data_IF_556976050587
#
_entry.id   IF_556976050587
#
_cell.length_a   1.000
_cell.length_b   1.000
_cell.length_c   1.000
_cell.angle_alpha   90.00
_cell.angle_beta   90.00
_cell.angle_gamma   90.00
#
_symmetry.space_group_name_H-M   'P 1'
#
loop_
_entity.id
_entity.type
_entity.pdbx_description
1 polymer ?
#
# COMPACT_ATOMS: atom_id res chain seq x y z
N UNK A 1 12.50 27.39 -7.90
CA UNK A 1 13.35 26.19 -7.09
C UNK A 1 13.83 25.62 -7.95
N UNK A 2 15.32 25.56 -8.19
CA UNK A 2 16.48 24.95 -8.89
C UNK A 2 16.60 23.74 -8.87
N UNK A 3 16.44 22.88 -10.37
CA UNK A 3 16.80 21.52 -10.38
C UNK A 3 17.68 20.80 -9.34
N UNK A 4 18.67 21.51 -8.70
CA UNK A 4 19.33 21.10 -7.55
C UNK A 4 18.24 20.58 -6.26
N UNK A 5 17.01 21.28 -5.65
CA UNK A 5 16.49 21.42 -4.97
C UNK A 5 15.46 20.26 -5.02
N UNK A 6 14.81 19.75 -6.33
CA UNK A 6 14.13 18.17 -6.81
C UNK A 6 15.11 17.27 -6.60
N UNK A 7 15.94 16.82 -6.99
CA UNK A 7 17.03 15.83 -6.70
C UNK A 7 17.14 15.62 -5.43
N UNK A 8 17.01 17.07 -4.25
CA UNK A 8 17.30 16.37 -3.04
C UNK A 8 16.06 15.79 -2.30
N UNK A 9 15.17 16.41 -2.42
CA UNK A 9 13.54 16.13 -2.37
C UNK A 9 13.25 14.43 -2.63
N UNK A 10 13.31 14.24 -3.97
CA UNK A 10 13.64 12.29 -4.80
C UNK A 10 14.33 11.89 -3.42
N UNK A 11 15.19 11.73 -3.70
CA UNK A 11 16.33 11.44 -2.65
C UNK A 11 15.63 10.96 -1.47
N UNK A 12 14.76 12.21 -0.09
CA UNK A 12 14.53 12.26 0.79
C UNK A 12 13.25 11.25 1.05
N UNK A 13 12.55 11.21 -0.30
CA UNK A 13 11.07 10.15 -0.92
C UNK A 13 11.46 8.89 -0.75
N UNK A 14 13.02 8.52 -1.58
CA UNK A 14 12.88 7.15 -1.84
C UNK A 14 14.15 6.62 -0.33
N UNK A 15 13.87 7.38 0.64
CA UNK A 15 15.05 7.01 1.67
C UNK A 15 13.65 7.00 2.88
N UNK A 16 12.64 7.50 2.57
CA UNK A 16 11.24 7.47 3.14
C UNK A 16 10.53 6.65 2.85
N UNK A 17 10.61 5.67 1.32
CA UNK A 17 10.28 4.57 1.66
C UNK A 17 10.92 2.85 2.12
N UNK A 18 12.08 3.80 2.19
CA UNK A 18 12.79 2.46 3.21
C UNK A 18 12.40 2.42 4.46
N UNK A 19 12.46 3.87 5.35
CA UNK A 19 12.03 4.30 6.24
C UNK A 19 10.38 3.73 7.06
N UNK A 20 9.34 3.91 5.89
CA UNK A 20 8.27 3.39 5.76
C UNK A 20 7.94 1.91 5.88
N UNK A 21 8.73 1.16 5.19
CA UNK A 21 8.89 -0.68 5.80
C UNK A 21 9.73 -0.49 6.94
N UNK A 22 10.90 0.13 7.53
CA UNK A 22 11.24 0.01 9.30
C UNK A 22 10.66 0.67 10.09
N UNK A 23 9.62 1.84 9.66
CA UNK A 23 8.13 1.86 10.73
C UNK A 23 7.65 0.82 10.86
N UNK A 24 6.92 0.32 9.88
CA UNK A 24 6.17 -0.91 10.48
C UNK A 24 6.55 -2.08 11.69
N UNK A 25 8.00 -2.15 11.53
CA UNK A 25 8.22 -2.97 12.46
C UNK A 25 8.42 -2.74 14.36
N UNK A 26 8.88 -1.25 14.06
CA UNK A 26 8.79 -0.64 15.01
C UNK A 26 7.25 -0.57 15.67
N UNK A 27 5.92 -0.18 14.79
CA UNK A 27 4.88 0.15 15.31
C UNK A 27 4.26 -1.10 15.95
N UNK A 28 4.42 -2.43 15.62
CA UNK A 28 4.15 -3.53 16.59
C UNK A 28 4.99 -3.33 17.94
N UNK A 29 5.58 -2.81 18.63
CA UNK A 29 5.93 -2.76 19.62
C UNK A 29 5.06 -1.73 20.39
N UNK A 30 5.10 -0.13 20.06
CA UNK A 30 4.31 0.66 20.28
C UNK A 30 2.36 0.46 20.88
N UNK A 31 2.33 -0.41 19.73
CA UNK A 31 0.67 -0.85 19.75
C UNK A 31 0.58 -1.59 20.34
N UNK A 32 1.49 -3.00 21.05
CA UNK A 32 1.95 -3.63 22.73
C UNK A 32 1.88 -3.32 23.59
N UNK A 33 2.60 -1.72 23.54
CA UNK A 33 2.76 -1.00 25.05
C UNK A 33 1.10 -0.34 24.75
N UNK A 34 0.46 -0.17 24.14
CA UNK A 34 -0.97 0.76 24.34
C UNK A 34 -1.95 -0.23 24.84
N UNK A 35 -1.61 -1.41 24.75
CA UNK A 35 -3.17 -2.45 24.96
C UNK A 35 -2.53 -2.77 26.26
N UNK A 36 -1.23 -2.52 26.87
CA UNK A 36 -1.29 -3.07 28.12
C UNK A 36 -1.67 -1.71 29.01
N UNK A 37 -2.11 -0.93 28.71
CA UNK A 37 -2.21 -0.04 29.33
C UNK A 37 -4.00 0.41 29.14
N UNK A 38 -4.86 0.14 28.57
CA UNK A 38 -6.18 0.10 28.70
C UNK A 38 -6.23 1.53 28.02
N UNK A 39 -5.55 2.14 27.57
CA UNK A 39 -6.39 3.71 27.13
C UNK A 39 -6.54 3.60 26.25
N UNK A 40 -8.12 3.30 26.20
CA UNK A 40 -8.67 4.00 25.59
C UNK A 40 -9.21 5.26 24.95
N UNK A 41 -8.35 5.95 24.33
CA UNK A 41 -8.72 7.64 24.87
C UNK A 41 -9.86 8.09 24.41
N UNK A 42 -10.47 8.71 25.48
CA UNK A 42 -11.99 9.50 25.29
C UNK A 42 -12.22 10.30 24.32
N UNK A 43 -12.86 10.40 23.47
CA UNK A 43 -12.48 10.84 22.26
C UNK A 43 -13.05 12.21 21.55
N UNK A 44 -12.04 12.73 20.64
CA UNK A 44 -12.52 12.93 19.97
C UNK A 44 -13.88 14.66 19.31
N UNK A 45 -13.72 14.91 20.43
CA UNK A 45 -14.36 16.47 19.90
C UNK A 45 -13.31 16.71 18.72
N UNK A 46 -13.27 16.85 17.66
CA UNK A 46 -12.78 17.09 16.36
C UNK A 46 -13.44 18.44 16.09
N UNK A 47 -12.51 19.42 16.43
CA UNK A 47 -12.41 21.23 16.26
C UNK A 47 -12.63 20.86 14.94
N UNK A 48 -13.81 21.87 14.22
CA UNK A 48 -13.99 21.84 12.48
C UNK A 48 -13.45 23.26 12.35
N UNK A 49 -12.32 23.64 12.52
CA UNK A 49 -11.64 24.83 12.20
C UNK A 49 -10.82 24.56 12.25
N UNK A 50 -9.84 23.97 11.07
CA UNK A 50 -8.44 23.75 10.99
C UNK A 50 -7.90 24.47 9.99
N UNK A 51 -7.29 25.01 10.39
CA UNK A 51 -5.93 25.83 8.92
C UNK A 51 -5.63 24.63 8.31
N UNK A 52 -5.30 24.73 6.43
CA UNK A 52 -5.29 23.64 5.95
C UNK A 52 -4.57 22.32 5.84
N UNK A 53 -5.35 20.99 5.94
CA UNK A 53 -4.92 20.05 6.45
C UNK A 53 -3.57 19.86 6.01
N UNK A 54 -2.64 20.23 5.09
CA UNK A 54 -1.26 19.97 4.60
C UNK A 54 -0.44 21.57 4.40
N UNK A 55 0.28 20.92 4.79
CA UNK A 55 1.60 22.10 4.68
C UNK A 55 1.90 22.67 3.21
N UNK A 56 2.31 21.28 2.12
CA UNK A 56 2.18 21.69 0.61
C UNK A 56 2.53 20.52 0.27
N UNK A 57 1.52 20.29 -1.42
CA UNK A 57 1.46 19.28 -2.22
C UNK A 57 2.70 19.50 -3.31
N UNK A 58 3.23 18.51 -3.82
CA UNK A 58 3.71 18.45 -4.94
C UNK A 58 3.46 17.15 -5.88
N UNK A 59 3.66 17.08 -7.09
CA UNK A 59 3.31 16.74 -8.18
C UNK A 59 4.64 15.79 -7.99
N UNK A 60 4.59 13.92 -8.02
CA UNK A 60 5.82 13.06 -8.64
C UNK A 60 5.65 12.53 -9.79
N UNK A 61 4.22 12.62 -10.31
CA UNK A 61 4.19 12.06 -11.92
C UNK A 61 2.89 12.49 -12.82
N UNK A 62 2.58 13.10 -13.95
CA UNK A 62 1.31 13.76 -14.14
C UNK A 62 0.14 12.82 -13.37
N UNK A 63 -0.35 13.84 -12.78
CA UNK A 63 -1.62 13.51 -12.43
C UNK A 63 -1.81 12.73 -11.03
N UNK A 64 -0.28 12.50 -10.51
CA UNK A 64 -0.17 12.22 -8.95
C UNK A 64 0.42 12.52 -8.10
N UNK A 65 -0.40 13.50 -7.41
CA UNK A 65 -0.03 14.49 -6.10
C UNK A 65 0.12 13.36 -4.89
N UNK A 66 1.56 14.14 -3.76
CA UNK A 66 1.53 14.21 -2.60
C UNK A 66 1.48 15.09 -2.08
N UNK A 67 0.16 14.89 -0.70
CA UNK A 67 0.19 15.84 -0.17
C UNK A 67 0.75 15.84 1.15
N UNK A 68 1.77 16.78 1.97
CA UNK A 68 2.39 16.61 2.85
C UNK A 68 1.76 16.97 4.24
N UNK A 69 0.73 16.21 4.97
CA UNK A 69 0.03 16.35 6.12
C UNK A 69 1.02 17.79 6.89
N UNK A 70 -0.09 18.18 7.58
CA UNK A 70 0.34 18.97 8.92
C UNK A 70 0.55 17.98 10.16
N UNK A 71 1.75 18.47 11.15
CA UNK A 71 1.18 17.51 12.54
C UNK A 71 0.34 17.09 12.65
N UNK A 72 -0.70 18.74 13.19
CA UNK A 72 -2.30 17.51 13.19
C UNK A 72 -2.91 16.70 12.97
N UNK A 73 -2.64 16.87 11.11
CA UNK A 73 -3.31 15.84 10.35
C UNK A 73 -2.29 14.34 10.12
N UNK A 74 -1.43 14.65 10.64
CA UNK A 74 -0.47 13.33 10.43
C UNK A 74 -1.20 12.35 12.03
N UNK A 75 -0.86 13.38 13.21
CA UNK A 75 -1.45 12.54 14.43
C UNK A 75 -2.93 12.07 14.19
N UNK A 76 -3.26 13.08 13.93
CA UNK A 76 -5.19 12.31 13.91
C UNK A 76 -5.60 11.41 12.62
N UNK A 77 -4.22 11.38 11.57
CA UNK A 77 -4.04 10.05 10.77
C UNK A 77 -4.04 9.38 10.61
N UNK A 78 -3.06 9.11 12.12
CA UNK A 78 -2.71 7.92 13.13
C UNK A 78 -3.72 6.85 14.06
N UNK A 79 -4.38 7.98 14.37
CA UNK A 79 -5.26 7.88 15.37
C UNK A 79 -6.46 6.98 14.82
N UNK A 80 -7.29 7.79 13.48
CA UNK A 80 -8.16 7.06 12.49
C UNK A 80 -7.85 6.35 11.99
N UNK A 81 -6.15 5.66 11.57
CA UNK A 81 -6.13 4.49 10.99
C UNK A 81 -6.10 3.14 12.20
N UNK A 82 -5.77 3.69 13.68
CA UNK A 82 -5.80 2.43 14.88
C UNK A 82 -6.76 2.63 14.94
N UNK A 83 -8.44 3.29 14.88
CA UNK A 83 -9.19 3.08 15.19
C UNK A 83 -10.20 2.59 13.84
N UNK A 84 -9.92 2.42 12.61
CA UNK A 84 -10.72 1.70 11.74
C UNK A 84 -9.73 0.24 11.78
N UNK A 85 -8.55 0.13 12.11
CA UNK A 85 -7.86 -1.41 12.44
C UNK A 85 -8.74 -1.70 13.50
N UNK A 86 -8.94 -1.16 14.43
CA UNK A 86 -10.27 -1.90 15.29
C UNK A 86 -11.21 -2.19 15.22
N UNK A 87 -11.80 -1.59 14.14
CA UNK A 87 -13.86 -2.09 13.78
C UNK A 87 -13.76 -2.78 12.72
N UNK A 88 -12.31 -2.76 11.64
CA UNK A 88 -12.81 -3.49 10.25
C UNK A 88 -11.84 -5.04 10.49
N UNK A 89 -12.10 -6.30 10.83
CA UNK A 89 -10.79 -7.28 10.28
C UNK A 89 -11.15 -7.48 9.22
N UNK A 90 -9.45 -6.97 8.34
CA UNK A 90 -9.51 -6.73 6.83
C UNK A 90 -9.01 -8.10 6.27
N UNK A 91 -9.52 -8.63 5.37
CA UNK A 91 -8.87 -9.97 4.51
C UNK A 91 -7.85 -10.41 4.86
N UNK A 92 -7.45 -11.35 4.82
CA UNK A 92 -6.01 -12.50 5.20
C UNK A 92 -5.29 -12.18 3.39
N UNK A 93 -5.72 -12.18 2.55
CA UNK A 93 -5.19 -11.53 1.45
C UNK A 93 -4.43 -9.67 1.16
N UNK A 94 -4.81 -9.17 1.92
CA UNK A 94 -4.01 -7.49 1.92
C UNK A 94 -3.39 -7.44 2.65
N UNK A 95 -2.49 -7.81 2.04
CA UNK A 95 -0.75 -7.99 2.75
C UNK A 95 -0.56 -6.67 3.31
N UNK A 96 -0.34 -5.13 2.98
CA UNK A 96 0.05 -4.02 3.32
C UNK A 96 -0.66 -3.58 4.89
N UNK A 97 -1.69 -4.24 5.29
CA UNK A 97 -2.12 -4.27 6.59
C UNK A 97 -1.22 -5.17 7.53
N UNK A 98 -0.74 -6.27 7.23
CA UNK A 98 -0.03 -7.04 7.68
C UNK A 98 1.31 -6.84 8.47
N UNK A 99 1.90 -8.24 9.07
CA UNK A 99 3.29 -8.26 9.23
C UNK A 99 4.18 -9.01 7.93
N UNK A 100 5.09 -8.24 7.64
CA UNK A 100 6.07 -9.19 5.97
C UNK A 100 5.38 -7.93 5.02
N UNK A 101 4.81 -7.24 4.99
CA UNK A 101 4.10 -6.47 3.64
C UNK A 101 4.34 -7.19 2.55
N UNK A 102 4.96 -6.52 1.96
CA UNK A 102 5.13 -7.56 0.20
C UNK A 102 6.11 -8.63 0.34
N UNK A 103 7.28 -8.52 1.21
CA UNK A 103 8.01 -9.72 1.12
C UNK A 103 6.93 -11.18 1.65
N UNK A 104 5.93 -10.69 2.56
CA UNK A 104 5.24 -12.04 3.00
C UNK A 104 4.03 -12.53 1.73
N UNK A 105 3.87 -11.01 1.00
CA UNK A 105 3.07 -10.99 -0.35
C UNK A 105 3.60 -12.17 -1.02
N UNK A 106 4.77 -11.75 -1.69
CA UNK A 106 5.43 -12.25 -2.37
C UNK A 106 5.66 -14.10 -2.57
N UNK A 107 6.35 -13.80 -0.58
CA UNK A 107 6.19 -15.26 -0.50
C UNK A 107 4.74 -16.27 -0.49
N UNK A 108 4.22 -15.79 -0.73
CA UNK A 108 3.05 -16.48 -0.63
C UNK A 108 2.74 -17.32 -1.85
N UNK A 109 3.23 -16.70 -2.90
CA UNK A 109 3.19 -17.28 -4.35
C UNK A 109 4.64 -18.04 -4.79
N UNK A 110 5.37 -18.62 -4.19
CA UNK A 110 6.52 -18.75 -4.03
C UNK A 110 6.17 -20.29 -4.77
N UNK A 111 5.68 -21.10 -3.90
CA UNK A 111 5.16 -22.58 -4.68
C UNK A 111 4.45 -22.42 -6.23
N UNK A 112 3.93 -21.66 -6.38
CA UNK A 112 3.47 -21.48 -8.08
C UNK A 112 4.44 -21.88 -9.24
N UNK A 113 3.35 -22.36 -10.36
CA UNK A 113 4.51 -22.46 -11.32
C UNK A 113 3.95 -21.61 -12.18
N UNK A 114 3.09 -20.43 -11.99
CA UNK A 114 2.91 -19.40 -12.81
C UNK A 114 2.47 -17.93 -12.16
N UNK A 115 2.46 -16.73 -12.65
CA UNK A 115 2.16 -16.05 -11.69
C UNK A 115 1.87 -14.68 -12.65
N UNK A 116 0.80 -13.65 -12.41
CA UNK A 116 0.41 -13.00 -12.91
C UNK A 116 0.00 -11.45 -12.24
N UNK A 117 0.37 -10.18 -12.68
CA UNK A 117 0.18 -9.39 -11.58
C UNK A 117 -0.79 -8.21 -12.60
N UNK A 118 -1.37 -7.09 -11.57
CA UNK A 118 -2.01 -6.15 -12.22
C UNK A 118 -1.92 -5.19 -10.58
N UNK A 119 -1.89 -3.87 -11.59
CA UNK A 119 -1.55 -3.01 -10.88
C UNK A 119 -2.83 -1.83 -11.56
N UNK A 120 -3.45 -1.46 -10.29
CA UNK A 120 -4.06 -0.42 -10.43
C UNK A 120 -3.74 0.91 -10.79
N UNK A 121 -4.29 1.77 -11.31
CA UNK A 121 -4.12 2.61 -11.79
C UNK A 121 -4.89 3.82 -10.98
N UNK A 122 -4.19 5.05 -9.96
CA UNK A 122 -5.01 5.86 -9.28
C UNK A 122 -5.64 5.27 -8.55
N UNK A 123 -5.15 4.32 -7.93
CA UNK A 123 -5.79 3.59 -6.70
C UNK A 123 -6.25 4.86 -5.18
N UNK A 124 -5.80 5.58 -5.27
CA UNK A 124 -6.57 6.20 -4.26
C UNK A 124 -7.19 7.53 -5.10
N UNK A 125 -6.97 8.17 -5.88
CA UNK A 125 -7.57 9.04 -6.66
C UNK A 125 -9.09 8.52 -6.90
N UNK A 126 -9.17 6.71 -7.42
CA UNK A 126 -10.40 6.18 -7.56
C UNK A 126 -11.49 5.95 -6.28
N UNK A 127 -10.95 6.73 -5.10
CA UNK A 127 -11.83 6.64 -4.17
C UNK A 127 -11.95 7.86 -3.40
N UNK A 128 -13.44 7.79 -3.70
CA UNK A 128 -13.94 9.44 -3.64
C UNK A 128 -14.45 9.79 -2.14
N UNK A 129 -14.82 10.69 -1.31
CA UNK A 129 -15.22 11.23 0.08
C UNK A 129 -16.72 10.00 0.32
N UNK A 130 -16.99 10.45 -0.75
CA UNK A 130 -18.37 9.65 -0.37
C UNK A 130 -18.58 7.90 -0.47
N UNK A 131 -17.68 7.40 -1.46
CA UNK A 131 -17.66 5.75 -1.20
C UNK A 131 -16.42 5.89 0.27
N UNK A 132 -16.17 6.37 0.42
CA UNK A 132 -15.17 6.28 2.08
C UNK A 132 -16.64 6.49 3.08
N UNK A 133 -17.46 7.48 2.96
CA UNK A 133 -18.50 7.82 4.06
C UNK A 133 -19.57 6.96 3.92
N UNK A 134 -19.98 5.71 2.61
CA UNK A 134 -20.37 5.05 2.70
C UNK A 134 -19.99 3.48 3.00
N UNK A 135 -18.38 3.41 2.71
CA UNK A 135 -17.94 2.01 3.49
C UNK A 135 -17.95 2.28 5.02
N UNK A 136 -17.02 3.64 5.30
CA UNK A 136 -17.52 3.49 6.73
C UNK A 136 -18.65 3.52 7.34
N UNK A 137 -19.64 3.60 7.31
CA UNK A 137 -20.94 3.66 7.77
C UNK A 137 -21.63 2.21 7.86
N UNK A 138 -20.89 1.13 7.10
CA UNK A 138 -20.86 -0.12 8.13
C UNK A 138 -20.42 -0.46 9.02
N UNK A 139 -19.39 0.41 9.60
CA UNK A 139 -18.70 -0.07 10.80
C UNK A 139 -18.60 0.84 12.23
N UNK A 140 -19.45 2.64 11.65
CA UNK A 140 -19.18 3.49 12.84
C UNK A 140 -20.85 4.01 12.02
N UNK A 141 -21.21 4.61 13.08
CA UNK A 141 -22.86 5.75 12.56
C UNK A 141 -22.48 6.87 11.89
N UNK A 142 -23.21 6.89 11.00
CA UNK A 142 -23.20 7.90 9.69
C UNK A 142 -22.30 9.38 10.09
N UNK A 143 -23.09 9.75 10.81
CA UNK A 143 -22.35 11.18 11.47
C UNK A 143 -20.53 10.95 11.54
N UNK A 144 -20.21 10.03 12.25
CA UNK A 144 -19.06 9.91 12.32
C UNK A 144 -18.18 9.29 11.34
N UNK A 145 -19.04 8.61 10.65
CA UNK A 145 -18.48 7.68 9.28
C UNK A 145 -18.36 9.21 8.13
N UNK A 146 -19.04 9.80 7.74
CA UNK A 146 -19.08 10.99 7.21
C UNK A 146 -17.59 12.18 7.31
N UNK A 147 -17.92 12.44 8.78
CA UNK A 147 -16.81 13.13 9.50
C UNK A 147 -14.96 12.82 9.48
N UNK A 148 -15.27 11.41 9.29
CA UNK A 148 -13.65 11.01 8.88
C UNK A 148 -13.30 10.92 7.83
N UNK A 149 -14.33 10.39 6.88
CA UNK A 149 -14.12 10.55 5.37
C UNK A 149 -14.04 11.94 5.30
N UNK A 150 -14.79 13.26 5.27
CA UNK A 150 -14.01 14.62 5.18
C UNK A 150 -12.51 14.64 5.62
N UNK A 151 -12.04 14.39 6.77
CA UNK A 151 -10.58 14.45 7.38
C UNK A 151 -9.66 13.47 6.65
N UNK A 152 -9.98 12.66 6.17
CA UNK A 152 -9.31 11.81 5.28
C UNK A 152 -9.59 11.89 3.83
N UNK A 153 -9.86 13.02 3.03
CA UNK A 153 -9.97 13.36 2.01
C UNK A 153 -9.62 14.66 1.54
N UNK A 154 -9.08 15.03 0.60
CA UNK A 154 -8.60 16.43 -0.37
C UNK A 154 -9.12 16.87 -1.59
N UNK A 155 -9.57 17.99 -1.96
CA UNK A 155 -9.94 18.38 -3.16
C UNK A 155 -8.86 17.81 -4.20
N UNK A 156 -9.71 17.36 -4.88
CA UNK A 156 -9.09 16.70 -6.31
C UNK A 156 -8.38 17.72 -6.92
N UNK A 157 -6.96 17.19 -7.24
CA UNK A 157 -5.84 18.78 -7.85
C UNK A 157 -6.29 18.41 -9.35
N UNK A 158 -6.64 17.18 -9.59
CA UNK A 158 -6.87 16.24 -11.33
C UNK A 158 -8.78 17.40 -12.20
N UNK A 159 -8.63 18.00 -12.78
CA UNK A 159 -10.18 18.49 -13.16
C UNK A 159 -10.83 17.39 -13.46
N UNK A 160 -10.76 16.03 -13.74
CA UNK A 160 -11.26 14.91 -14.10
C UNK A 160 -11.45 14.54 -12.75
N UNK A 161 -12.52 13.50 -12.88
CA UNK A 161 -12.93 13.10 -11.62
C UNK A 161 -13.45 13.45 -10.35
N UNK A 162 -13.32 12.72 -9.45
CA UNK A 162 -14.28 12.73 -8.40
C UNK A 162 -13.81 14.85 -7.88
N UNK A 163 -14.72 14.81 -7.41
CA UNK A 163 -14.22 15.90 -6.61
C UNK A 163 -12.73 16.54 -5.30
N UNK A 164 -13.62 15.43 -4.51
CA UNK A 164 -12.92 15.21 -3.18
C UNK A 164 -12.70 13.49 -3.25
N UNK A 165 -11.29 13.34 -3.25
CA UNK A 165 -10.24 11.76 -3.16
C UNK A 165 -9.35 11.61 -1.66
N UNK A 166 -9.25 10.15 -1.75
CA UNK A 166 -7.88 10.12 -1.20
C UNK A 166 -6.71 10.44 -1.03
N UNK A 167 -5.85 10.91 -0.18
CA UNK A 167 -4.95 11.66 -1.17
C UNK A 167 -3.65 10.82 -0.43
N UNK A 168 -2.59 10.50 -1.56
CA UNK A 168 -1.49 10.24 -1.30
C UNK A 168 -0.72 10.98 -0.12
N UNK A 169 0.15 10.23 0.84
CA UNK A 169 0.79 11.21 2.16
C UNK A 169 0.28 11.33 3.71
N UNK A 170 -0.91 10.60 3.57
CA UNK A 170 -2.22 10.89 4.52
C UNK A 170 -2.25 9.28 5.25
N UNK A 171 -1.62 8.63 6.35
CA UNK A 171 -1.28 7.90 7.00
C UNK A 171 -2.56 6.63 6.87
N UNK A 172 -3.84 6.89 7.44
CA UNK A 172 -5.25 6.51 6.92
C UNK A 172 -5.80 6.36 5.62
N UNK A 173 -4.84 6.76 4.47
CA UNK A 173 -5.03 6.69 3.43
C UNK A 173 -5.37 4.74 3.09
N UNK A 174 -3.95 4.29 3.01
CA UNK A 174 -4.03 2.93 2.81
C UNK A 174 -5.13 1.84 3.59
N UNK A 175 -5.51 2.27 4.41
CA UNK A 175 -6.43 1.14 5.31
C UNK A 175 -8.16 1.98 4.63
N UNK A 176 -8.16 3.57 4.46
CA UNK A 176 -9.46 3.25 3.78
C UNK A 176 -9.80 3.27 2.52
N UNK A 177 -8.57 3.39 1.36
CA UNK A 177 -8.51 2.84 -0.05
C UNK A 177 -9.04 1.28 0.10
N UNK A 178 -7.99 0.29 1.21
CA UNK A 178 -8.60 -0.73 1.10
C UNK A 178 -9.72 -1.46 1.69
N UNK A 179 -10.28 -0.71 2.40
CA UNK A 179 -11.66 -0.88 3.22
C UNK A 179 -12.99 -0.32 1.99
N UNK A 180 -12.26 0.64 0.91
CA UNK A 180 -13.34 0.64 0.02
C UNK A 180 -13.14 -0.27 -1.38
N UNK A 181 -12.08 -0.67 -1.04
CA UNK A 181 -11.45 -1.80 -2.29
C UNK A 181 -12.54 -3.15 -1.93
N UNK A 182 -12.23 -3.30 -0.64
CA UNK A 182 -12.92 -4.80 -0.16
C UNK A 182 -14.15 -5.26 -0.04
N UNK A 183 -14.98 -4.33 -0.18
CA UNK A 183 -16.21 -3.55 -0.09
C UNK A 183 -16.93 -3.60 -1.62
N UNK A 184 -16.17 -3.14 -2.60
CA UNK A 184 -16.63 -3.52 -3.94
C UNK A 184 -16.40 -4.39 -4.35
N UNK A 185 -17.15 -4.35 -6.05
CA UNK A 185 -17.69 -5.87 -6.51
C UNK A 185 -16.35 -6.65 -7.03
N UNK A 186 -15.37 -5.86 -6.82
CA UNK A 186 -13.70 -6.62 -7.34
C UNK A 186 -13.06 -7.18 -6.11
N UNK A 187 -13.42 -6.53 -4.83
CA UNK A 187 -13.34 -7.55 -3.39
C UNK A 187 -14.31 -8.33 -3.23
N UNK A 188 -15.15 -8.57 -3.90
CA UNK A 188 -16.08 -10.20 -3.94
C UNK A 188 -15.32 -10.74 -4.37
N UNK A 189 -15.18 -10.63 -5.41
CA UNK A 189 -14.49 -11.60 -5.91
C UNK A 189 -13.13 -11.86 -5.82
N UNK A 190 -11.71 -11.19 -5.68
CA UNK A 190 -10.94 -11.55 -4.88
C UNK A 190 -11.22 -12.41 -3.91
N UNK A 191 -12.30 -12.09 -2.80
CA UNK A 191 -12.31 -12.84 -1.62
C UNK A 191 -13.13 -14.37 -2.12
N UNK A 192 -13.23 -14.31 -3.20
CA UNK A 192 -14.03 -15.63 -3.44
C UNK A 192 -12.70 -16.70 -3.87
N UNK A 193 -11.99 -15.87 -5.16
CA UNK A 193 -10.43 -16.47 -5.32
C UNK A 193 -9.90 -16.68 -4.48
N UNK A 194 -9.63 -15.96 -3.16
CA UNK A 194 -8.86 -16.56 -1.84
C UNK A 194 -9.68 -17.75 -1.45
N UNK A 195 -10.29 -18.31 -1.50
CA UNK A 195 -10.85 -19.31 -1.08
C UNK A 195 -11.17 -20.67 -1.90
N UNK A 196 -10.93 -20.49 -3.05
CA UNK A 196 -10.58 -21.59 -3.71
C UNK A 196 -9.63 -22.68 -3.61
N UNK A 197 -8.49 -22.16 -3.14
CA UNK A 197 -7.24 -22.89 -2.95
C UNK A 197 -6.62 -23.42 -3.67
N UNK A 198 -6.55 -23.15 -5.23
CA UNK A 198 -6.60 -23.87 -6.36
C UNK A 198 -5.43 -22.18 -7.37
N UNK A 199 -6.00 -20.94 -6.50
CA UNK A 199 -5.16 -19.69 -7.05
C UNK A 199 -5.65 -18.97 -5.58
N UNK A 200 -4.26 -18.96 -6.32
CA UNK A 200 -3.29 -17.98 -4.60
C UNK A 200 -3.50 -16.73 -5.22
N UNK A 201 -4.16 -15.57 -3.78
CA UNK A 201 -4.07 -13.89 -4.43
C UNK A 201 -3.63 -13.13 -3.08
N UNK A 202 -2.77 -12.28 -3.00
CA UNK A 202 -2.66 -11.13 -2.51
C UNK A 202 -2.68 -10.32 -3.33
N UNK A 203 -2.83 -8.54 -2.32
CA UNK A 203 -3.05 -7.29 -2.35
C UNK A 203 -2.19 -6.75 -1.92
N UNK A 204 -1.77 -6.07 -2.71
CA UNK A 204 -0.85 -4.99 -1.51
C UNK A 204 -0.85 -3.49 -1.96
N UNK A 205 -2.04 -3.10 -1.90
CA UNK A 205 -2.44 -1.59 -2.27
C UNK A 205 -2.93 -1.31 -3.27
N UNK A 206 -2.18 -1.19 -4.50
CA UNK A 206 -2.66 -0.71 -5.91
C UNK A 206 -2.23 -2.30 -6.78
N UNK A 207 -1.17 -3.24 -6.44
CA UNK A 207 -0.88 -4.14 -6.69
C UNK A 207 -1.54 -5.73 -6.67
N UNK A 208 -2.15 -6.58 -7.27
CA UNK A 208 -2.96 -7.41 -6.96
C UNK A 208 -2.16 -8.62 -7.81
N UNK A 209 -1.38 -9.65 -6.30
CA UNK A 209 -1.06 -10.70 -7.55
C UNK A 209 -1.53 -11.82 -7.51
N UNK A 210 -1.64 -12.67 -8.39
CA UNK A 210 -2.15 -13.95 -8.44
C UNK A 210 -1.22 -14.97 -8.78
N UNK A 211 -1.06 -16.43 -8.68
CA UNK A 211 -0.63 -17.24 -8.77
C UNK A 211 -1.47 -18.77 -8.95
N UNK A 212 -1.00 -19.52 -9.67
CA UNK A 212 -1.73 -21.08 -9.81
C UNK A 212 -0.39 -21.74 -10.39
N UNK A 213 -0.21 -23.11 -10.40
CA UNK A 213 -0.29 -24.40 -10.80
C UNK A 213 -0.13 -24.67 -12.03
N UNK A 214 -2.26 -23.89 -12.69
CA UNK A 214 -2.45 -24.35 -13.62
C UNK A 214 -2.24 -23.00 -14.29
N UNK A 215 -1.66 -22.95 -15.85
CA UNK A 215 -2.13 -21.57 -16.32
C UNK A 215 -3.66 -21.57 -16.82
N UNK A 216 -4.59 -21.90 -17.39
CA UNK A 216 -5.69 -21.70 -17.63
C UNK A 216 -6.26 -21.28 -16.72
N UNK A 217 -6.59 -21.73 -15.52
CA UNK A 217 -7.20 -21.10 -14.29
C UNK A 217 -6.52 -20.39 -13.72
N UNK A 218 -5.31 -19.59 -14.04
CA UNK A 218 -4.75 -18.66 -13.92
C UNK A 218 -5.61 -17.38 -14.61
N UNK A 219 -5.49 -17.74 -15.88
CA UNK A 219 -5.46 -16.99 -17.68
C UNK A 219 -6.95 -16.36 -17.04
N UNK A 220 -7.44 -17.12 -16.74
CA UNK A 220 -9.45 -17.09 -16.14
C UNK A 220 -9.78 -15.90 -14.82
N UNK A 221 -8.23 -16.55 -13.70
CA UNK A 221 -8.61 -15.52 -12.67
C UNK A 221 -8.24 -14.17 -12.81
N UNK A 222 -7.50 -14.10 -13.67
CA UNK A 222 -6.69 -12.83 -14.03
C UNK A 222 -7.69 -11.63 -15.20
N UNK A 223 -8.22 -12.50 -15.90
CA UNK A 223 -9.35 -11.66 -16.63
C UNK A 223 -10.80 -11.42 -15.96
N UNK A 224 -10.61 -12.54 -15.18
CA UNK A 224 -12.00 -12.72 -14.29
C UNK A 224 -12.25 -11.28 -13.30
N UNK A 225 -10.82 -10.66 -12.52
CA UNK A 225 -9.98 -9.65 -12.00
C UNK A 225 -10.23 -8.11 -12.70
N UNK A 226 -9.44 -8.71 -13.86
CA UNK A 226 -10.09 -7.23 -14.59
C UNK A 226 -11.12 -6.69 -15.00
N UNK A 227 -12.04 -7.83 -15.21
CA UNK A 227 -13.68 -7.09 -15.43
C UNK A 227 -13.94 -6.57 -14.34
N UNK A 228 -13.77 -7.34 -13.25
CA UNK A 228 -14.40 -7.02 -11.74
C UNK A 228 -14.04 -5.48 -11.20
N UNK A 229 -12.43 -4.93 -11.41
CA UNK A 229 -12.10 -4.15 -11.21
C UNK A 229 -12.84 -2.57 -12.03
N UNK A 230 -12.99 -2.92 -13.47
CA UNK A 230 -13.38 -2.34 -14.26
C UNK A 230 -14.85 -1.81 -13.86
N UNK A 231 -15.77 -2.90 -13.40
CA UNK A 231 -17.19 -3.09 -12.98
C UNK A 231 -17.22 -2.32 -11.08
N UNK A 232 -16.16 -2.36 -11.18
CA UNK A 232 -15.79 -1.46 -9.81
C UNK A 232 -15.52 0.41 -9.75
N UNK A 233 -15.14 0.71 -10.89
CA UNK A 233 -15.20 1.97 -11.15
C UNK A 233 -13.39 2.25 -11.14
N UNK A 234 -13.00 1.01 -10.98
CA UNK A 234 -11.43 1.08 -10.77
C UNK A 234 -10.40 0.53 -12.15
N UNK A 235 -9.38 1.67 -12.71
CA UNK A 235 -8.82 1.20 -13.96
C UNK A 235 -7.51 0.21 -13.67
N UNK A 236 -7.50 -0.64 -14.83
CA UNK A 236 -6.03 -1.24 -14.75
C UNK A 236 -5.31 -0.35 -15.32
N UNK A 237 -3.54 -0.48 -14.80
CA UNK A 237 -2.56 0.35 -15.94
C UNK A 237 -1.90 -0.56 -16.20
N UNK A 238 -2.26 -0.30 -17.64
CA UNK A 238 -1.90 -1.87 -18.91
C UNK A 238 -0.13 -1.62 -19.05
N UNK A 239 0.19 -0.61 -18.68
CA UNK A 239 1.78 -0.80 -18.66
C UNK A 239 2.39 -1.19 -17.55
N UNK A 240 2.50 -1.59 -16.65
CA UNK A 240 2.64 -2.30 -15.39
C UNK A 240 2.22 -3.65 -15.32
N UNK A 241 1.13 -3.66 -15.36
CA UNK A 241 -0.01 -4.99 -15.84
C UNK A 241 0.83 -6.46 -16.10
N UNK A 242 1.03 -7.59 -16.00
CA UNK A 242 1.78 -8.48 -16.00
C UNK A 242 0.89 -9.72 -16.64
N UNK A 243 0.80 -10.16 -17.30
CA UNK A 243 -0.04 -10.88 -17.94
C UNK A 243 0.14 -12.53 -17.46
N UNK A 244 -0.21 -13.74 -17.35
CA UNK A 244 0.00 -14.96 -16.77
C UNK A 244 1.42 -15.54 -17.73
N UNK A 245 2.66 -16.13 -16.26
CA UNK A 245 3.70 -16.23 -16.89
C UNK A 245 4.55 -17.24 -16.55
N UNK A 246 5.20 -17.73 -16.12
CA UNK A 246 6.43 -18.65 -15.15
C UNK A 246 7.46 -17.62 -14.38
N UNK A 247 7.65 -16.72 -14.91
CA UNK A 247 8.49 -15.45 -14.39
C UNK A 247 7.58 -13.86 -14.41
N UNK A 248 7.27 -13.05 -12.79
CA UNK A 248 7.23 -11.69 -12.82
C UNK A 248 8.19 -11.09 -12.23
N UNK A 249 8.08 -10.03 -12.55
CA UNK A 249 8.69 -8.79 -11.42
C UNK A 249 7.72 -8.11 -10.35
N UNK A 250 7.60 -7.61 -9.40
CA UNK A 250 6.45 -7.78 -8.02
C UNK A 250 7.29 -7.05 -7.20
N UNK A 251 7.24 -5.66 -6.69
CA UNK A 251 7.66 -4.82 -5.81
C UNK A 251 9.71 -4.50 -5.59
N UNK A 252 9.79 -4.95 -7.10
CA UNK A 252 11.38 -4.69 -7.19
C UNK A 252 11.62 -6.06 -6.75
N UNK A 253 10.86 -6.88 -7.17
CA UNK A 253 11.71 -8.70 -6.40
C UNK A 253 11.57 -9.23 -8.17
N UNK A 254 11.72 -10.23 -8.51
CA UNK A 254 11.79 -11.36 -9.32
C UNK A 254 11.03 -12.41 -8.76
N UNK A 255 10.19 -12.74 -9.17
CA UNK A 255 9.14 -13.94 -8.56
C UNK A 255 8.94 -14.87 -9.64
N UNK A 256 9.57 -16.56 -9.11
CA UNK A 256 9.13 -17.35 -10.48
C UNK A 256 9.13 -18.71 -9.06
N UNK A 257 8.76 -19.87 -9.91
CA UNK A 257 8.77 -21.10 -9.01
C UNK A 257 9.94 -21.48 -8.22
N UNK A 258 9.91 -21.50 -6.87
CA UNK A 258 10.78 -21.74 -5.37
C UNK A 258 11.93 -20.36 -5.97
N UNK A 259 11.67 -19.27 -6.45
CA UNK A 259 12.66 -18.49 -6.78
C UNK A 259 12.28 -17.12 -6.66
N UNK A 260 12.76 -16.15 -5.38
CA UNK A 260 12.66 -14.78 -5.41
C UNK A 260 13.90 -14.44 -4.74
N UNK A 261 14.19 -13.44 -5.52
CA UNK A 261 15.13 -12.35 -5.48
C UNK A 261 14.83 -11.26 -5.80
N UNK A 262 15.88 -9.78 -5.06
CA UNK A 262 16.00 -8.41 -5.24
C UNK A 262 16.07 -8.22 -6.79
N UNK A 263 15.57 -7.63 -7.48
CA UNK A 263 15.98 -7.04 -8.98
C UNK A 263 17.43 -6.27 -8.95
N UNK A 264 18.13 -6.70 -10.11
CA UNK A 264 19.33 -6.30 -10.60
C UNK A 264 19.36 -4.84 -10.24
N UNK A 265 18.61 -4.16 -10.63
CA UNK A 265 18.47 -2.86 -10.63
C UNK A 265 18.11 -2.34 -9.35
N UNK A 266 17.71 -2.94 -8.74
CA UNK A 266 17.15 -2.24 -6.93
C UNK A 266 18.73 -2.84 -6.12
N UNK A 267 19.35 -4.15 -6.60
CA UNK A 267 20.73 -4.56 -5.74
C UNK A 267 21.83 -3.23 -6.09
N UNK A 268 21.88 -2.66 -7.26
CA UNK A 268 22.68 -1.68 -7.57
C UNK A 268 22.69 -0.49 -7.01
N UNK A 269 21.06 0.08 -6.89
CA UNK A 269 20.79 0.77 -5.86
C UNK A 269 21.03 0.66 -4.57
N UNK A 270 20.82 -0.10 -4.22
CA UNK A 270 20.95 -0.39 -2.87
C UNK A 270 22.56 -0.48 -2.12
N UNK A 271 23.55 -0.92 -3.43
CA UNK A 271 25.15 -1.00 -3.16
C UNK A 271 25.36 0.62 -3.12
N UNK A 272 24.84 1.28 -4.06
CA UNK A 272 25.53 2.57 -4.56
C UNK A 272 25.04 3.32 -2.79
N UNK A 273 23.92 3.24 -2.09
CA UNK A 273 23.85 3.78 -0.87
C UNK A 273 24.68 3.10 -0.04
N UNK A 274 24.38 1.65 0.27
CA UNK A 274 25.03 0.91 1.40
C UNK A 274 26.46 1.10 1.21
N UNK A 275 27.19 1.62 0.35
CA UNK A 275 28.84 2.42 0.35
C UNK A 275 28.64 3.40 0.50
N UNK A 276 28.00 4.44 0.13
CA UNK A 276 28.39 6.06 0.56
C UNK A 276 27.56 6.19 1.29
N UNK A 277 26.87 5.90 2.53
CA UNK A 277 26.30 5.88 3.15
C UNK A 277 27.02 5.82 5.27
N UNK A 278 27.10 6.94 5.68
CA UNK A 278 27.97 7.21 6.99
C UNK A 278 27.12 6.44 8.04
N UNK A 279 25.85 5.94 7.91
CA UNK A 279 25.01 5.46 8.70
C UNK A 279 24.82 4.29 8.79
N UNK A 280 25.45 3.76 10.14
CA UNK A 280 25.57 1.92 10.11
C UNK A 280 24.08 1.19 10.25
N UNK A 281 22.92 2.18 10.40
CA UNK A 281 21.56 1.57 10.89
C UNK A 281 21.56 1.39 9.56
N UNK A 282 21.56 2.36 8.54
CA UNK A 282 20.82 2.08 6.84
C UNK A 282 21.29 0.63 5.92
N UNK A 283 23.05 0.87 6.54
CA UNK A 283 23.48 -0.25 5.97
C UNK A 283 23.19 -2.01 6.14
N UNK A 284 23.07 -1.90 7.96
CA UNK A 284 22.63 -3.22 8.39
C UNK A 284 20.91 -3.07 7.98
N UNK A 285 19.96 -2.28 8.37
CA UNK A 285 18.72 -2.19 7.47
C UNK A 285 19.04 -2.83 5.97
N UNK A 286 20.18 -1.97 4.32
CA UNK A 286 20.19 -2.47 3.53
C UNK A 286 20.14 -4.48 3.73
N UNK A 287 21.47 -4.75 4.06
CA UNK A 287 21.96 -5.98 4.57
C UNK A 287 20.78 -6.88 4.73
N UNK A 288 19.91 -6.69 6.39
CA UNK A 288 18.70 -7.20 6.75
C UNK A 288 17.24 -7.80 5.70
N UNK A 289 17.33 -6.45 4.98
CA UNK A 289 16.10 -6.24 4.19
C UNK A 289 16.36 -7.36 3.27
N UNK A 290 17.55 -7.36 2.46
CA UNK A 290 18.06 -8.04 1.30
C UNK A 290 17.59 -9.16 1.35
N UNK A 291 18.87 -9.90 2.84
CA UNK A 291 18.82 -11.14 3.77
C UNK A 291 17.57 -11.46 3.63
N UNK A 292 16.94 -11.06 4.18
CA UNK A 292 15.07 -11.46 4.17
C UNK A 292 14.43 -12.61 2.99
N UNK A 293 15.09 -11.58 1.44
CA UNK A 293 14.51 -11.89 0.92
C UNK A 293 15.40 -13.01 -0.21
N UNK A 294 16.78 -12.90 -0.14
CA UNK A 294 17.81 -14.09 -0.90
C UNK A 294 19.08 -13.93 -0.09
N UNK A 295 19.19 -15.04 0.73
CA UNK A 295 20.41 -15.32 1.16
C UNK A 295 21.69 -14.68 0.70
N UNK A 296 21.97 -15.33 -0.63
CA UNK A 296 23.02 -15.50 -1.63
C UNK A 296 23.39 -13.98 -2.33
N UNK A 297 22.19 -13.06 -2.31
CA UNK A 297 22.36 -12.13 -2.70
C UNK A 297 22.72 -11.05 -1.16
N UNK A 298 22.66 -11.31 -0.13
CA UNK A 298 22.86 -10.52 1.27
C UNK A 298 24.55 -10.44 1.25
N UNK A 299 24.96 -11.63 0.69
CA UNK A 299 26.45 -11.17 0.44
C UNK A 299 27.55 -10.42 0.21
N UNK A 300 26.55 -9.40 -0.85
CA UNK A 300 26.82 -8.30 -1.29
C UNK A 300 27.37 -7.17 -0.22
N UNK A 301 26.37 -6.99 0.24
CA UNK A 301 26.50 -6.24 1.62
C UNK A 301 27.38 -6.80 3.24
N UNK A 302 28.20 -7.13 2.73
CA UNK A 302 29.23 -7.22 3.68
C UNK A 302 30.52 -6.54 3.74
#
# INVERSE_FOLDING_TARGET
MTKQHKIGLVKVLETTTVVLAFINESWTFVEKVLSLFNIVPNYMTLSMNTPSDWLHKFEIKTERWVFVPSKETLERGRQIHVYIKQKWKYPRYMFHLRNGGHVAAANLHLKSNYFSLIDVSDFYGATSQSRVTRELGRLVPYVKARQIARLSTVANPNRNGFKHVIPYGYPQSPILASLCFHHSFCGGVISSISKSERVFVSVYMDDILLSSDDMNLLVEAFDTVRQALRKSGYKVNENKTQSPSPKIQVFNLELGHNHLRVTPKRIVEFLKVFISSANEHERKGIASYVGSINKSQAKLFR
#
